data_IF_077466923007
#
_entry.id   IF_077466923007
#
_cell.length_a   1.000
_cell.length_b   1.000
_cell.length_c   1.000
_cell.angle_alpha   90.00
_cell.angle_beta   90.00
_cell.angle_gamma   90.00
#
_symmetry.space_group_name_H-M   'P 1'
#
loop_
_entity.id
_entity.type
_entity.pdbx_description
1 polymer ?
#
# COMPACT_ATOMS: atom_id res chain seq x y z
N UNK A 1 -26.38 -12.44 -1.66
CA UNK A 1 -24.93 -13.14 -0.50
C UNK A 1 -24.04 -12.24 -0.52
N UNK A 2 -23.83 -11.09 0.16
CA UNK A 2 -22.83 -9.89 -0.17
C UNK A 2 -21.17 -10.30 0.27
N UNK A 3 -19.98 -10.79 -0.51
CA UNK A 3 -19.03 -11.17 -0.45
C UNK A 3 -17.96 -9.85 -0.26
N UNK A 4 -16.69 -9.58 0.88
CA UNK A 4 -16.52 -8.54 1.03
C UNK A 4 -14.96 -9.11 1.28
N UNK A 5 -13.66 -8.60 0.42
CA UNK A 5 -12.50 -8.80 0.17
C UNK A 5 -11.58 -7.56 0.61
N UNK A 6 -10.90 -7.65 1.72
CA UNK A 6 -10.58 -6.30 1.92
C UNK A 6 -8.87 -7.31 1.48
N UNK A 7 -8.28 -6.13 0.35
CA UNK A 7 -6.92 -5.88 0.45
C UNK A 7 -5.86 -5.03 0.82
N UNK A 8 -4.58 -5.63 1.59
CA UNK A 8 -4.14 -4.34 2.73
C UNK A 8 -2.87 -4.67 1.89
N UNK A 9 -1.73 -3.67 2.07
CA UNK A 9 -0.39 -3.79 1.62
C UNK A 9 0.37 -5.17 2.20
N UNK A 10 1.30 -5.69 1.69
CA UNK A 10 2.29 -6.19 2.97
C UNK A 10 3.24 -5.88 3.75
N UNK A 11 2.71 -5.12 4.47
CA UNK A 11 4.03 -4.60 5.57
C UNK A 11 4.72 -5.61 5.63
N UNK A 12 6.56 -5.28 5.36
CA UNK A 12 7.29 -6.20 6.02
C UNK A 12 8.03 -5.59 7.03
N UNK A 13 8.16 -4.69 7.74
CA UNK A 13 8.25 -4.22 9.33
C UNK A 13 6.68 -3.91 9.70
N UNK A 14 6.82 -4.35 11.08
CA UNK A 14 5.97 -3.31 12.59
C UNK A 14 6.18 -1.64 12.59
N UNK A 15 5.30 -1.13 12.79
CA UNK A 15 5.39 0.50 13.31
C UNK A 15 6.77 0.40 14.65
N UNK A 16 6.42 -0.25 14.91
CA UNK A 16 7.43 -0.53 16.73
C UNK A 16 9.25 -0.76 15.88
N UNK A 17 9.01 -1.74 15.06
CA UNK A 17 10.82 -1.99 14.49
C UNK A 17 11.25 -0.50 13.52
N UNK A 18 10.51 -0.02 12.77
CA UNK A 18 10.68 1.38 12.29
C UNK A 18 11.00 2.41 13.23
N UNK A 19 10.15 2.78 13.58
CA UNK A 19 10.50 3.65 15.47
C UNK A 19 12.11 3.19 15.74
N UNK A 20 11.82 1.46 16.64
CA UNK A 20 12.94 1.01 17.22
C UNK A 20 14.71 1.42 16.12
N UNK A 21 14.53 1.41 15.26
CA UNK A 21 15.29 1.76 14.20
C UNK A 21 15.98 3.17 13.75
N UNK A 22 14.72 3.59 13.95
CA UNK A 22 14.87 5.43 13.52
C UNK A 22 15.80 5.66 14.97
N UNK A 23 15.07 5.22 16.09
CA UNK A 23 16.26 5.76 17.52
C UNK A 23 17.16 4.84 17.46
N UNK A 24 17.70 3.91 17.30
CA UNK A 24 19.21 3.00 17.28
C UNK A 24 19.83 3.99 16.65
N UNK A 25 19.43 4.43 15.19
CA UNK A 25 19.87 5.12 13.97
C UNK A 25 20.38 6.65 14.27
N UNK A 26 19.55 7.55 14.65
CA UNK A 26 19.76 8.61 15.91
C UNK A 26 20.56 8.96 16.55
N UNK A 27 20.77 8.03 17.73
CA UNK A 27 21.67 7.62 18.81
C UNK A 27 23.25 7.45 18.43
N UNK A 28 23.10 6.29 17.15
CA UNK A 28 24.64 6.53 16.71
C UNK A 28 24.96 7.62 15.81
N UNK A 29 24.42 8.41 14.96
CA UNK A 29 24.24 9.11 14.14
C UNK A 29 25.01 10.85 15.67
N UNK A 30 24.02 10.57 16.60
CA UNK A 30 24.01 11.75 17.24
C UNK A 30 25.71 11.40 18.14
N UNK A 31 25.76 9.75 18.63
CA UNK A 31 27.31 9.52 19.18
C UNK A 31 28.63 9.88 18.55
N UNK A 32 28.46 9.49 17.30
CA UNK A 32 29.76 9.50 16.74
C UNK A 32 29.66 11.05 16.30
N UNK A 33 28.90 11.83 15.67
CA UNK A 33 28.88 13.38 15.47
C UNK A 33 29.71 14.51 16.50
N UNK A 34 28.90 13.90 17.48
CA UNK A 34 29.65 14.71 18.46
C UNK A 34 31.15 14.48 18.97
N UNK A 35 31.29 13.40 19.08
CA UNK A 35 33.23 12.66 18.82
C UNK A 35 33.65 13.49 18.25
N UNK A 36 33.03 13.39 16.66
CA UNK A 36 33.82 14.48 15.81
C UNK A 36 34.16 16.06 15.85
N UNK A 37 32.76 16.55 16.19
CA UNK A 37 32.96 17.91 16.54
C UNK A 37 33.47 18.53 17.90
N UNK A 38 34.04 17.55 18.86
CA UNK A 38 35.28 17.63 19.61
C UNK A 38 36.32 17.48 18.83
N UNK A 39 36.91 16.67 18.23
CA UNK A 39 38.33 16.97 17.29
C UNK A 39 38.39 17.77 15.96
N UNK A 40 36.86 18.76 15.98
CA UNK A 40 37.15 19.58 15.01
C UNK A 40 36.06 19.44 13.53
N UNK A 41 35.76 18.88 13.38
CA UNK A 41 35.30 18.51 12.60
C UNK A 41 33.76 18.06 12.34
N UNK A 42 33.10 19.37 12.52
CA UNK A 42 31.84 19.61 12.68
C UNK A 42 30.62 19.39 11.49
N UNK A 43 31.38 19.36 10.11
CA UNK A 43 30.60 19.23 8.71
C UNK A 43 30.05 17.96 9.25
N UNK A 44 30.47 17.33 9.59
CA UNK A 44 30.18 15.58 9.52
C UNK A 44 28.66 15.12 10.66
N UNK A 45 28.92 15.99 11.29
CA UNK A 45 27.39 16.51 12.54
C UNK A 45 26.13 16.65 10.89
N UNK A 46 26.50 17.84 10.64
CA UNK A 46 25.33 18.64 9.75
C UNK A 46 24.99 17.70 8.44
N UNK A 47 25.89 16.81 7.96
CA UNK A 47 25.76 15.23 6.98
C UNK A 47 24.90 14.44 7.96
N UNK A 48 25.05 14.53 8.80
CA UNK A 48 24.02 13.18 9.68
C UNK A 48 23.12 13.45 10.04
N UNK A 49 23.12 14.84 10.37
CA UNK A 49 21.28 15.13 10.59
C UNK A 49 20.38 15.10 9.21
N UNK A 50 21.23 15.53 7.98
CA UNK A 50 20.25 15.69 6.60
C UNK A 50 20.20 14.40 6.48
N UNK A 51 21.22 13.38 6.93
CA UNK A 51 21.02 11.65 6.09
C UNK A 51 20.02 11.52 7.03
N UNK A 52 19.93 11.59 8.60
CA UNK A 52 18.62 11.26 9.70
C UNK A 52 17.37 12.11 8.80
N UNK A 53 17.33 13.25 8.70
CA UNK A 53 16.27 13.90 7.87
C UNK A 53 15.01 13.13 6.68
N UNK A 54 16.52 12.84 5.90
CA UNK A 54 15.92 12.05 4.82
C UNK A 54 15.31 10.37 5.26
N UNK A 55 16.19 9.93 6.41
CA UNK A 55 15.30 8.31 6.80
C UNK A 55 13.81 8.97 7.62
N UNK A 56 13.65 9.60 8.16
CA UNK A 56 12.38 10.05 9.00
C UNK A 56 11.27 10.70 7.90
N UNK A 57 11.75 11.38 6.66
CA UNK A 57 10.95 11.62 5.76
C UNK A 57 10.88 10.33 4.81
N UNK A 58 11.33 9.51 4.47
CA UNK A 58 10.91 8.12 3.83
C UNK A 58 10.22 6.99 5.01
N UNK A 59 10.67 7.39 6.36
CA UNK A 59 9.43 6.31 7.48
C UNK A 59 8.31 6.51 7.05
N UNK A 60 8.29 8.12 6.81
CA UNK A 60 6.42 8.98 6.87
C UNK A 60 5.94 8.46 5.76
N UNK A 61 6.78 8.48 4.82
CA UNK A 61 6.22 8.10 3.46
C UNK A 61 5.69 6.61 3.29
N UNK A 62 6.46 5.86 4.03
CA UNK A 62 5.78 4.61 4.06
C UNK A 62 4.68 4.56 5.34
N UNK A 63 4.99 4.84 5.84
CA UNK A 63 3.66 5.09 7.25
C UNK A 63 2.23 5.26 6.46
N UNK A 64 2.12 6.37 5.47
CA UNK A 64 1.10 6.85 4.71
C UNK A 64 0.67 5.68 3.59
N UNK A 65 1.98 4.93 3.05
CA UNK A 65 1.38 3.46 2.16
C UNK A 65 0.79 3.26 2.39
N UNK A 66 1.40 2.67 3.83
CA UNK A 66 0.85 1.24 4.78
C UNK A 66 -0.57 1.17 5.08
N UNK A 67 -0.94 2.73 5.30
CA UNK A 67 -2.52 2.95 5.66
C UNK A 67 -3.74 2.78 4.51
N UNK A 68 -2.78 2.32 3.31
CA UNK A 68 -3.77 2.15 2.05
C UNK A 68 -4.24 0.89 2.20
N UNK A 69 -5.87 0.91 1.86
CA UNK A 69 -6.79 -0.25 1.94
C UNK A 69 -7.42 -0.35 0.53
N UNK A 70 -7.51 -1.30 0.01
CA UNK A 70 -8.70 -2.01 -0.81
C UNK A 70 -9.61 -2.31 -0.74
N UNK A 71 -11.51 -2.38 -0.50
CA UNK A 71 -12.04 -3.21 -0.02
C UNK A 71 -12.99 -3.75 -1.19
N UNK A 72 -13.07 -4.75 -1.59
CA UNK A 72 -14.03 -5.09 -2.55
C UNK A 72 -14.92 -5.86 -2.45
N UNK A 73 -16.66 -5.29 -2.40
CA UNK A 73 -17.29 -5.42 -1.78
C UNK A 73 -18.46 -6.48 -3.76
N UNK A 74 -18.33 -7.31 -3.14
CA UNK A 74 -19.67 -8.50 -4.43
C UNK A 74 -20.46 -8.56 -3.88
N UNK A 75 -21.34 -7.59 -4.36
CA UNK A 75 -23.01 -7.81 -4.67
C UNK A 75 -23.64 -8.69 -5.87
N UNK A 76 -24.74 -8.82 -5.72
CA UNK A 76 -25.37 -9.67 -6.41
C UNK A 76 -25.35 -9.79 -8.45
N UNK A 77 -25.02 -7.97 -8.64
CA UNK A 77 -25.16 -7.32 -9.57
C UNK A 77 -23.82 -6.62 -10.08
N UNK A 78 -23.82 -6.28 -8.77
CA UNK A 78 -22.34 -5.06 -8.73
C UNK A 78 -21.16 -5.36 -8.08
N UNK A 79 -20.12 -4.99 -8.22
CA UNK A 79 -18.52 -4.77 -7.94
C UNK A 79 -18.64 -3.39 -6.96
N UNK A 80 -18.25 -3.61 -6.21
CA UNK A 80 -17.70 -1.73 -5.76
C UNK A 80 -16.77 -1.87 -5.17
N UNK A 81 -15.48 -0.92 -5.48
CA UNK A 81 -14.01 -0.45 -5.19
C UNK A 81 -14.01 0.04 -4.24
N UNK A 82 -13.90 0.09 -3.19
CA UNK A 82 -13.65 1.17 -2.07
C UNK A 82 -12.21 1.41 -2.23
N UNK A 83 -11.25 2.74 -2.06
CA UNK A 83 -10.37 2.55 -1.83
C UNK A 83 -10.06 2.91 -0.56
N UNK A 84 -9.65 2.98 0.94
CA UNK A 84 -9.60 3.39 2.16
C UNK A 84 -8.08 3.90 2.46
N UNK A 85 -8.17 5.37 2.65
CA UNK A 85 -6.99 5.93 3.43
C UNK A 85 -7.10 5.83 5.26
N UNK A 86 -6.61 5.07 5.75
CA UNK A 86 -6.70 4.87 7.70
C UNK A 86 -8.50 5.21 8.10
N UNK A 87 -9.59 4.65 7.36
CA UNK A 87 -10.48 4.72 7.41
C UNK A 87 -11.69 5.25 6.98
N UNK A 88 -11.24 6.23 5.77
CA UNK A 88 -11.79 6.94 5.12
C UNK A 88 -11.88 6.13 3.70
N UNK A 89 -13.30 6.64 2.92
CA UNK A 89 -13.79 6.52 1.60
C UNK A 89 -12.61 6.99 0.56
N UNK A 90 -11.32 7.07 0.58
CA UNK A 90 -11.11 8.34 -0.54
C UNK A 90 -11.84 7.89 -2.12
N UNK A 91 -12.13 7.04 -2.38
CA UNK A 91 -12.67 6.65 -4.13
C UNK A 91 -13.90 5.42 -3.95
N UNK A 92 -14.73 5.49 -4.03
CA UNK A 92 -15.97 4.64 -4.03
C UNK A 92 -16.71 4.28 -5.10
N UNK A 93 -16.03 3.09 -5.96
CA UNK A 93 -16.59 3.14 -7.79
C UNK A 93 -17.26 1.82 -7.43
N UNK A 94 -18.16 1.78 -8.35
CA UNK A 94 -19.04 1.26 -8.97
C UNK A 94 -19.22 0.06 -10.24
N UNK A 95 -19.09 -1.08 -10.43
CA UNK A 95 -18.83 -1.79 -11.70
C UNK A 95 -19.72 -2.76 -11.66
N UNK A 96 -21.09 -3.01 -12.57
CA UNK A 96 -21.67 -3.80 -12.99
C UNK A 96 -21.05 -5.73 -13.53
N UNK A 97 -21.49 -6.44 -12.61
CA UNK A 97 -20.64 -7.40 -12.64
C UNK A 97 -20.80 -7.91 -13.88
N UNK A 98 -22.07 -8.54 -14.93
CA UNK A 98 -22.06 -8.66 -16.27
C UNK A 98 -21.50 -8.23 -16.73
N UNK A 99 -21.35 -6.87 -17.19
CA UNK A 99 -20.87 -6.50 -17.90
C UNK A 99 -19.22 -5.84 -17.93
N UNK A 100 -18.61 -6.06 -16.97
CA UNK A 100 -17.59 -5.91 -16.53
C UNK A 100 -16.24 -6.70 -17.04
N UNK A 101 -15.62 -6.67 -17.69
CA UNK A 101 -14.19 -7.69 -18.17
C UNK A 101 -12.74 -7.75 -17.45
N UNK A 102 -12.32 -8.45 -16.62
CA UNK A 102 -11.24 -8.58 -15.82
C UNK A 102 -10.05 -8.68 -16.83
N UNK A 103 -8.96 -7.94 -16.61
CA UNK A 103 -7.35 -8.17 -16.89
C UNK A 103 -6.60 -8.21 -16.17
N UNK A 104 -6.12 -8.90 -16.09
CA UNK A 104 -4.44 -9.28 -15.14
C UNK A 104 -3.52 -8.47 -16.06
N UNK A 105 -2.57 -7.49 -15.69
CA UNK A 105 -1.69 -6.97 -15.94
C UNK A 105 -0.85 -7.48 -14.94
N UNK A 106 0.96 -7.02 -15.44
CA UNK A 106 1.96 -7.43 -14.64
C UNK A 106 1.88 -6.68 -13.40
N UNK A 107 1.07 -5.44 -13.27
CA UNK A 107 1.74 -4.97 -11.89
C UNK A 107 0.16 -4.67 -10.86
N UNK A 108 -1.15 -4.86 -12.11
CA UNK A 108 -2.15 -4.81 -11.50
C UNK A 108 -3.25 -5.75 -12.04
N UNK A 109 -4.45 -5.68 -11.12
CA UNK A 109 -5.58 -6.04 -11.69
C UNK A 109 -6.49 -5.00 -12.43
N UNK A 110 -6.75 -5.17 -13.60
CA UNK A 110 -7.53 -3.97 -14.24
C UNK A 110 -8.99 -4.29 -14.78
N UNK A 111 -10.26 -3.64 -14.32
CA UNK A 111 -11.65 -3.94 -14.63
C UNK A 111 -11.39 -2.85 -16.14
N UNK A 112 -12.73 -3.19 -17.01
CA UNK A 112 -12.88 -2.25 -18.03
C UNK A 112 -14.33 -2.61 -17.79
N UNK A 113 -14.85 -1.51 -17.83
CA UNK A 113 -16.24 -1.00 -18.03
C UNK A 113 -16.93 0.10 -18.78
N UNK A 114 -17.54 0.00 -20.00
CA UNK A 114 -18.07 1.20 -20.34
C UNK A 114 -17.12 2.30 -20.94
N UNK A 115 -15.67 1.88 -21.43
CA UNK A 115 -14.75 2.38 -22.30
C UNK A 115 -13.76 2.59 -20.96
N UNK A 116 -13.91 2.56 -19.79
CA UNK A 116 -13.19 2.80 -18.73
C UNK A 116 -12.45 1.91 -18.32
N UNK A 117 -11.16 2.07 -18.13
CA UNK A 117 -10.20 0.94 -17.62
C UNK A 117 -9.85 1.83 -15.93
N UNK A 118 -10.22 0.65 -15.14
CA UNK A 118 -9.52 1.56 -13.66
C UNK A 118 -8.55 -0.15 -13.00
N UNK A 119 -7.82 0.56 -12.15
CA UNK A 119 -6.27 -0.72 -11.96
C UNK A 119 -7.06 -0.46 -10.48
N UNK A 120 -6.61 -1.46 -9.79
CA UNK A 120 -7.05 -1.89 -8.47
C UNK A 120 -6.22 -3.41 -8.30
N UNK A 121 -5.91 -3.64 -6.76
CA UNK A 121 -4.81 -4.84 -6.15
C UNK A 121 -3.58 -4.78 -6.54
N UNK A 122 -3.12 -3.44 -6.71
CA UNK A 122 -1.69 -3.50 -7.23
C UNK A 122 -0.53 -3.96 -5.88
N UNK A 123 -1.11 -4.06 -4.38
CA UNK A 123 -0.72 -4.44 -3.31
C UNK A 123 -0.48 -5.79 -3.17
N UNK A 124 -1.08 -6.76 -4.03
CA UNK A 124 -1.10 -7.96 -4.32
C UNK A 124 0.45 -8.65 -5.20
N UNK A 125 0.67 -9.87 -4.71
CA UNK A 125 1.85 -10.42 -5.61
C UNK A 125 0.94 -10.67 -6.88
N UNK A 126 1.39 -11.58 -7.81
CA UNK A 126 1.16 -11.69 -9.15
C UNK A 126 0.48 -13.22 -8.81
N UNK A 127 0.86 -14.14 -8.06
CA UNK A 127 -0.21 -15.39 -7.55
C UNK A 127 -1.40 -15.18 -6.83
N UNK A 128 -1.65 -14.17 -6.22
CA UNK A 128 -2.68 -13.49 -4.89
C UNK A 128 -3.91 -13.09 -5.73
N UNK A 129 -3.12 -12.55 -6.89
CA UNK A 129 -3.76 -11.45 -7.67
C UNK A 129 -4.48 -12.48 -8.47
N UNK A 130 -3.86 -13.53 -9.70
CA UNK A 130 -4.39 -14.26 -10.26
C UNK A 130 -5.48 -15.43 -9.41
N UNK A 131 -5.57 -15.66 -7.92
CA UNK A 131 -5.95 -16.05 -7.14
C UNK A 131 -7.14 -15.25 -6.76
N UNK A 132 -7.58 -13.98 -6.63
CA UNK A 132 -8.30 -12.55 -6.87
C UNK A 132 -9.59 -12.68 -7.97
N UNK A 133 -8.83 -12.94 -9.30
CA UNK A 133 -9.08 -13.15 -10.20
C UNK A 133 -10.51 -14.24 -10.79
N UNK A 134 -9.45 -15.49 -9.99
CA UNK A 134 -10.15 -16.76 -10.27
C UNK A 134 -12.00 -16.63 -8.97
N UNK A 135 -11.28 -16.12 -8.30
CA UNK A 135 -12.32 -15.69 -7.42
C UNK A 135 -13.83 -15.13 -7.92
N UNK A 136 -13.60 -13.88 -8.38
CA UNK A 136 -14.09 -12.90 -9.03
C UNK A 136 -14.92 -13.49 -10.14
N UNK A 137 -14.03 -14.54 -11.05
CA UNK A 137 -14.63 -15.12 -11.99
C UNK A 137 -15.95 -16.00 -11.99
N UNK A 138 -15.36 -16.86 -10.75
CA UNK A 138 -16.30 -17.60 -10.10
C UNK A 138 -17.89 -17.07 -9.78
N UNK A 139 -17.33 -16.14 -8.96
CA UNK A 139 -18.48 -15.11 -8.49
C UNK A 139 -19.66 -14.92 -9.55
N UNK A 140 -18.76 -14.48 -10.87
CA UNK A 140 -19.62 -14.08 -11.85
C UNK A 140 -20.65 -15.15 -12.98
N UNK A 141 -19.22 -16.24 -12.42
CA UNK A 141 -20.14 -17.98 -13.17
C UNK A 141 -21.54 -17.96 -12.49
N UNK A 142 -21.55 -18.21 -11.07
CA UNK A 142 -22.55 -18.53 -10.40
C UNK A 142 -24.20 -17.29 -10.42
N UNK A 143 -23.68 -15.98 -11.07
CA UNK A 143 -24.95 -15.68 -11.34
C UNK A 143 -25.43 -14.98 -12.19
N UNK A 144 -24.36 -16.06 -13.53
CA UNK A 144 -24.70 -16.18 -15.26
C UNK A 144 -25.87 -17.55 -14.89
#
# INVERSE_FOLDING_TARGET
>A
MQKTLQIKPNKSLTNLQIVFFLFVTGFLIAFIGIRFVLVGAWPILIFGIVEFLILVFCSYLYFNFAKRREKIILDQEEMKIQKLNDQEIEDDQSYNLHWSSLKNNKDNLSIHYAGKKNAFARFLSPHRRLKLKKIIERYKSRLS
#
